data_IF_238613742896
#
_entry.id   IF_238613742896
#
_cell.length_a   1.000
_cell.length_b   1.000
_cell.length_c   1.000
_cell.angle_alpha   90.00
_cell.angle_beta   90.00
_cell.angle_gamma   90.00
#
_symmetry.space_group_name_H-M   'P 1'
#
loop_
_entity.id
_entity.type
_entity.pdbx_description
1 polymer ?
#
# COMPACT_ATOMS: atom_id res chain seq x y z
N UNK A 1 -6.25 -22.40 -91.06
CA UNK A 1 -7.15 -21.51 -91.98
C UNK A 1 -7.12 -20.31 -91.19
N UNK A 2 -7.30 -19.15 -91.87
CA UNK A 2 -8.77 -18.64 -92.56
C UNK A 2 -10.10 -18.94 -92.21
N UNK A 3 -10.98 -18.35 -92.00
CA UNK A 3 -10.86 -16.59 -92.21
C UNK A 3 -11.92 -15.43 -91.03
N UNK A 4 -12.44 -14.68 -90.77
CA UNK A 4 -12.15 -13.13 -91.57
C UNK A 4 -13.63 -13.29 -91.92
N UNK A 5 -14.43 -12.12 -92.29
CA UNK A 5 -14.50 -10.89 -91.16
C UNK A 5 -15.87 -11.04 -91.38
N UNK A 6 -16.67 -9.62 -90.27
CA UNK A 6 -16.54 -8.34 -90.00
C UNK A 6 -17.82 -7.61 -89.50
N UNK A 7 -17.93 -6.90 -88.59
CA UNK A 7 -17.21 -5.63 -88.38
C UNK A 7 -18.25 -4.62 -88.10
N UNK A 8 -18.48 -3.56 -87.28
CA UNK A 8 -19.49 -2.50 -87.35
C UNK A 8 -20.37 -2.10 -85.82
N UNK A 9 -19.51 -0.68 -85.55
CA UNK A 9 -18.84 0.57 -85.52
C UNK A 9 -18.89 1.23 -84.10
N UNK A 10 -17.57 1.73 -83.59
CA UNK A 10 -17.39 2.48 -82.42
C UNK A 10 -16.70 3.51 -83.37
N UNK A 11 -16.44 5.07 -82.70
CA UNK A 11 -16.12 6.05 -83.40
C UNK A 11 -17.03 7.01 -82.24
N UNK A 12 -16.54 8.16 -81.91
CA UNK A 12 -15.07 9.01 -82.36
C UNK A 12 -14.79 9.62 -80.77
N UNK A 13 -13.96 9.11 -80.00
CA UNK A 13 -12.21 9.77 -80.04
C UNK A 13 -12.27 10.94 -79.41
N UNK A 14 -11.03 11.21 -78.73
CA UNK A 14 -10.47 12.00 -77.79
C UNK A 14 -9.52 13.13 -78.23
N UNK A 15 -9.31 14.11 -78.53
CA UNK A 15 -8.36 15.33 -78.55
C UNK A 15 -8.24 16.43 -77.59
N UNK A 16 -6.98 16.90 -77.43
CA UNK A 16 -6.53 18.28 -76.75
C UNK A 16 -6.54 19.39 -77.24
N UNK A 17 -6.89 20.34 -77.33
CA UNK A 17 -5.88 21.47 -77.63
C UNK A 17 -6.06 22.29 -76.31
N UNK A 18 -4.35 23.63 -76.44
CA UNK A 18 -4.55 23.94 -75.00
C UNK A 18 -4.83 25.60 -75.23
N UNK A 19 -5.39 25.86 -74.44
CA UNK A 19 -5.42 27.52 -74.45
C UNK A 19 -5.06 27.96 -73.19
N UNK A 20 -3.53 28.37 -72.91
CA UNK A 20 -3.66 29.31 -71.88
C UNK A 20 -3.23 30.46 -72.85
N UNK A 21 -3.81 31.79 -72.20
CA UNK A 21 -3.92 32.94 -72.93
C UNK A 21 -4.49 34.33 -71.46
N UNK A 22 -3.61 35.55 -71.42
CA UNK A 22 -4.02 36.10 -70.25
C UNK A 22 -4.93 36.96 -70.45
N UNK A 23 -6.15 37.28 -69.18
CA UNK A 23 -6.25 38.67 -69.19
C UNK A 23 -6.91 38.85 -68.05
N UNK A 24 -7.45 39.94 -67.24
CA UNK A 24 -8.06 40.42 -66.54
C UNK A 24 -8.81 40.10 -64.90
N UNK A 25 -8.07 40.63 -64.17
CA UNK A 25 -8.32 40.25 -62.48
C UNK A 25 -9.86 40.80 -62.28
N UNK A 26 -10.25 39.87 -61.59
CA UNK A 26 -10.99 40.06 -59.99
C UNK A 26 -11.16 38.99 -58.94
N UNK A 27 -10.05 38.76 -57.74
CA UNK A 27 -10.12 37.79 -57.17
C UNK A 27 -11.33 38.26 -55.87
N UNK A 28 -12.52 36.96 -56.21
CA UNK A 28 -13.45 37.28 -54.95
C UNK A 28 -12.96 36.10 -54.63
N UNK A 29 -12.24 35.99 -53.07
CA UNK A 29 -11.43 34.81 -52.40
C UNK A 29 -13.20 33.75 -52.08
N UNK A 30 -13.43 32.96 -52.61
CA UNK A 30 -14.41 32.12 -51.99
C UNK A 30 -13.52 30.72 -51.91
N UNK A 31 -13.33 30.41 -51.15
CA UNK A 31 -12.44 30.04 -50.49
C UNK A 31 -13.26 27.94 -50.86
N UNK A 32 -12.64 26.93 -51.78
CA UNK A 32 -13.13 26.08 -51.62
C UNK A 32 -13.14 25.55 -50.26
N UNK A 33 -13.98 24.46 -50.55
CA UNK A 33 -13.98 23.24 -49.46
C UNK A 33 -14.20 23.37 -47.88
N UNK A 34 -14.58 24.54 -47.70
CA UNK A 34 -15.78 24.60 -46.73
C UNK A 34 -17.00 23.56 -46.51
N UNK A 35 -16.72 22.07 -46.78
CA UNK A 35 -17.36 20.99 -46.71
C UNK A 35 -17.97 20.64 -45.43
N UNK A 36 -19.42 21.13 -45.18
CA UNK A 36 -19.55 21.18 -43.57
C UNK A 36 -20.32 19.70 -43.60
N UNK A 37 -19.64 19.08 -43.01
CA UNK A 37 -19.61 17.19 -42.44
C UNK A 37 -20.78 17.46 -41.63
N UNK A 38 -22.23 17.29 -42.46
CA UNK A 38 -23.35 17.35 -41.94
C UNK A 38 -23.50 15.80 -41.47
N UNK A 39 -22.75 15.53 -40.13
CA UNK A 39 -22.58 14.08 -39.84
C UNK A 39 -23.46 13.63 -39.30
N UNK A 40 -24.13 12.48 -39.86
CA UNK A 40 -25.63 11.83 -39.98
C UNK A 40 -26.20 11.32 -38.66
N UNK A 41 -27.31 11.86 -38.43
CA UNK A 41 -27.65 10.94 -36.86
C UNK A 41 -27.61 9.53 -36.46
N UNK A 42 -26.74 9.50 -35.19
CA UNK A 42 -26.49 8.33 -34.68
C UNK A 42 -26.06 8.54 -32.89
N UNK A 43 -26.22 6.89 -32.55
CA UNK A 43 -26.06 7.19 -31.10
C UNK A 43 -24.77 7.68 -30.58
N UNK A 44 -24.33 8.55 -29.86
CA UNK A 44 -23.17 9.13 -29.03
C UNK A 44 -22.54 7.88 -28.51
N UNK A 45 -23.10 7.05 -27.63
CA UNK A 45 -22.35 5.82 -27.65
C UNK A 45 -22.60 4.69 -28.25
N UNK A 46 -21.50 3.77 -29.09
CA UNK A 46 -21.53 2.54 -29.59
C UNK A 46 -22.25 1.58 -28.67
N UNK A 47 -22.13 1.67 -26.93
CA UNK A 47 -22.56 0.52 -26.41
C UNK A 47 -22.82 1.57 -24.37
N UNK A 48 -23.57 1.12 -23.78
CA UNK A 48 -23.96 1.18 -22.55
C UNK A 48 -23.74 0.02 -21.89
N UNK A 49 -23.18 0.32 -20.00
CA UNK A 49 -23.89 -0.11 -19.12
C UNK A 49 -25.07 0.09 -17.80
N UNK A 50 -26.23 -0.78 -17.79
CA UNK A 50 -27.08 -0.11 -16.90
C UNK A 50 -27.27 -1.48 -15.63
N UNK A 51 -27.69 -1.23 -14.65
CA UNK A 51 -28.14 -2.14 -13.46
C UNK A 51 -29.47 -2.78 -13.58
N UNK A 52 -29.50 -3.79 -13.34
CA UNK A 52 -30.84 -4.67 -13.18
C UNK A 52 -31.30 -4.23 -12.33
N UNK A 53 -32.65 -3.18 -12.77
CA UNK A 53 -33.70 -2.20 -12.07
C UNK A 53 -32.28 -1.22 -11.36
N UNK A 54 -31.60 -0.75 -12.30
CA UNK A 54 -30.21 0.53 -11.83
C UNK A 54 -31.03 1.94 -12.19
N UNK A 55 -30.55 2.57 -12.19
CA UNK A 55 -30.49 3.71 -12.77
C UNK A 55 -31.22 4.57 -13.72
N UNK A 56 -32.16 5.34 -14.08
CA UNK A 56 -32.17 5.93 -14.84
C UNK A 56 -30.80 6.65 -16.35
N UNK A 57 -30.74 5.48 -17.05
CA UNK A 57 -29.12 5.64 -17.77
C UNK A 57 -29.78 5.75 -19.54
N UNK A 58 -29.24 6.95 -20.01
CA UNK A 58 -29.86 7.26 -21.56
C UNK A 58 -28.62 6.95 -22.45
N UNK A 59 -29.57 6.47 -23.45
CA UNK A 59 -28.85 6.29 -24.63
C UNK A 59 -29.00 8.03 -25.64
N UNK A 60 -28.15 8.63 -25.92
CA UNK A 60 -28.28 10.06 -26.44
C UNK A 60 -28.10 9.73 -27.90
N UNK A 61 -28.85 10.15 -28.92
CA UNK A 61 -28.50 10.35 -30.29
C UNK A 61 -27.58 11.67 -30.52
N UNK A 62 -27.19 11.35 -31.65
CA UNK A 62 -25.90 13.34 -31.66
C UNK A 62 -26.79 13.15 -32.94
N UNK A 63 -26.48 14.92 -33.14
CA UNK A 63 -26.70 15.32 -34.72
C UNK A 63 -27.75 14.88 -35.32
N UNK A 64 -29.05 15.30 -34.40
CA UNK A 64 -30.30 15.01 -34.70
C UNK A 64 -30.84 15.77 -35.95
N UNK A 65 -31.15 15.60 -36.84
CA UNK A 65 -31.78 15.80 -37.58
C UNK A 65 -33.15 17.30 -38.08
N UNK A 66 -33.28 18.51 -38.03
CA UNK A 66 -34.38 19.02 -37.87
C UNK A 66 -35.82 18.39 -38.43
N UNK A 67 -36.31 18.55 -37.83
CA UNK A 67 -37.89 18.16 -38.46
C UNK A 67 -37.89 16.77 -38.66
N UNK A 68 -36.77 15.49 -38.41
CA UNK A 68 -36.78 14.13 -38.51
C UNK A 68 -37.64 13.87 -36.75
N UNK A 69 -38.24 12.52 -36.59
CA UNK A 69 -38.31 12.04 -35.94
C UNK A 69 -37.70 10.34 -35.27
N UNK A 70 -37.49 10.45 -34.20
CA UNK A 70 -36.89 9.54 -33.40
C UNK A 70 -37.25 8.18 -32.75
N UNK A 71 -37.44 6.81 -32.93
CA UNK A 71 -37.59 5.67 -32.09
C UNK A 71 -36.92 5.22 -32.04
N UNK A 72 -36.39 3.97 -31.07
CA UNK A 72 -35.53 2.78 -30.41
C UNK A 72 -36.33 2.11 -29.85
N UNK A 73 -35.50 0.50 -30.07
CA UNK A 73 -36.26 -1.02 -29.93
C UNK A 73 -34.90 -1.28 -29.27
N UNK A 74 -35.90 -2.24 -28.33
CA UNK A 74 -34.72 -3.19 -27.93
C UNK A 74 -34.72 -4.42 -28.62
N UNK A 75 -33.66 -5.59 -28.87
CA UNK A 75 -34.17 -6.50 -29.31
C UNK A 75 -34.00 -7.50 -28.25
N UNK A 76 -34.31 -7.46 -26.75
CA UNK A 76 -34.57 -8.13 -25.41
C UNK A 76 -34.68 -7.43 -24.50
N UNK A 77 -36.67 -7.34 -24.22
CA UNK A 77 -37.10 -6.42 -23.64
C UNK A 77 -36.70 -7.11 -22.13
N UNK A 78 -36.92 -7.93 -22.29
CA UNK A 78 -36.71 -9.01 -21.05
C UNK A 78 -35.15 -9.22 -20.38
N UNK A 79 -34.45 -8.13 -20.99
CA UNK A 79 -32.79 -8.29 -20.57
C UNK A 79 -33.24 -6.47 -20.78
N UNK A 80 -33.61 -6.05 -21.09
CA UNK A 80 -33.03 -4.30 -21.12
C UNK A 80 -34.37 -3.46 -21.64
N UNK A 81 -35.09 -2.94 -21.46
CA UNK A 81 -36.48 -1.68 -22.06
C UNK A 81 -35.16 -0.54 -22.50
N UNK A 82 -36.02 0.02 -23.37
CA UNK A 82 -35.84 1.80 -24.11
C UNK A 82 -37.33 1.80 -23.75
N UNK A 83 -37.07 3.37 -23.67
CA UNK A 83 -38.68 4.51 -23.67
C UNK A 83 -37.76 5.63 -24.19
N UNK A 84 -38.54 6.46 -25.36
CA UNK A 84 -38.50 7.69 -26.15
C UNK A 84 -38.30 8.88 -24.65
N UNK A 85 -37.70 9.43 -24.58
CA UNK A 85 -37.43 10.43 -23.49
C UNK A 85 -36.83 12.02 -23.83
N UNK A 86 -37.59 13.20 -24.45
CA UNK A 86 -37.20 14.15 -24.97
C UNK A 86 -36.92 15.46 -24.48
N UNK A 87 -36.94 15.25 -22.64
CA UNK A 87 -37.41 16.20 -21.82
C UNK A 87 -35.89 17.21 -22.23
N UNK A 88 -35.73 18.23 -21.95
CA UNK A 88 -34.81 19.36 -21.72
C UNK A 88 -33.78 19.36 -23.29
N UNK A 89 -35.30 19.18 -24.46
CA UNK A 89 -34.28 19.03 -25.90
C UNK A 89 -33.36 18.10 -26.71
N UNK A 90 -33.06 17.12 -25.79
CA UNK A 90 -32.30 16.53 -25.90
C UNK A 90 -32.97 14.91 -26.38
N UNK A 91 -33.12 14.42 -27.80
CA UNK A 91 -33.08 13.12 -28.16
C UNK A 91 -32.57 12.37 -27.61
N UNK A 92 -33.00 11.28 -26.56
CA UNK A 92 -32.71 10.31 -25.89
C UNK A 92 -33.56 9.17 -25.51
N UNK A 93 -32.99 7.87 -25.41
CA UNK A 93 -33.44 6.86 -24.60
C UNK A 93 -32.98 6.34 -23.51
N UNK A 94 -34.34 6.24 -22.32
CA UNK A 94 -34.18 5.83 -21.18
C UNK A 94 -34.37 4.47 -20.76
N UNK A 95 -33.35 3.78 -21.02
CA UNK A 95 -32.70 2.53 -20.46
C UNK A 95 -33.56 1.97 -19.05
N UNK A 96 -33.83 1.13 -19.23
CA UNK A 96 -34.28 -0.01 -17.99
C UNK A 96 -33.85 -1.57 -18.10
N UNK A 97 -32.53 -1.69 -17.54
CA UNK A 97 -31.96 -3.05 -17.44
C UNK A 97 -33.19 -4.11 -16.61
N UNK A 98 -33.83 -4.91 -17.23
CA UNK A 98 -34.83 -5.62 -16.42
C UNK A 98 -34.08 -7.10 -15.91
N UNK A 99 -32.94 -7.67 -16.28
CA UNK A 99 -32.15 -8.73 -16.24
C UNK A 99 -30.85 -8.83 -17.07
N UNK A 100 -29.77 -9.77 -16.05
CA UNK A 100 -28.87 -9.49 -16.33
C UNK A 100 -28.70 -10.57 -17.92
N UNK A 101 -27.41 -9.71 -18.66
CA UNK A 101 -27.39 -10.19 -20.05
C UNK A 101 -27.32 -9.11 -20.87
N UNK A 102 -26.96 -9.25 -22.31
CA UNK A 102 -27.00 -8.20 -23.62
C UNK A 102 -28.12 -8.18 -24.17
N UNK A 103 -28.61 -6.70 -24.88
CA UNK A 103 -29.20 -6.04 -25.31
C UNK A 103 -28.87 -5.67 -26.75
N UNK A 104 -29.37 -5.43 -27.92
CA UNK A 104 -29.32 -4.48 -28.68
C UNK A 104 -30.01 -3.35 -28.79
N UNK A 105 -29.79 -2.14 -28.60
CA UNK A 105 -30.77 -1.07 -29.05
C UNK A 105 -30.42 -0.11 -30.23
N UNK A 106 -31.77 -0.35 -30.92
CA UNK A 106 -31.48 -0.06 -32.27
C UNK A 106 -32.34 1.34 -32.23
N UNK A 107 -31.56 2.34 -33.05
CA UNK A 107 -31.99 3.90 -33.60
C UNK A 107 -32.71 3.92 -34.65
N UNK A 108 -33.64 4.44 -35.24
CA UNK A 108 -34.23 4.58 -36.28
C UNK A 108 -34.99 6.01 -36.43
N UNK A 109 -34.37 6.79 -37.89
CA UNK A 109 -34.97 8.35 -37.94
C UNK A 109 -36.21 8.18 -38.86
N UNK A 110 -36.78 8.89 -38.42
CA UNK A 110 -38.28 8.77 -39.48
C UNK A 110 -38.32 10.40 -39.69
N UNK A 111 -38.52 9.96 -41.06
CA UNK A 111 -38.78 11.36 -41.93
C UNK A 111 -39.60 11.09 -42.93
N UNK A 112 -40.71 12.07 -42.58
CA UNK A 112 -42.26 11.80 -43.76
C UNK A 112 -42.61 9.88 -43.47
N UNK A 113 -43.10 9.49 -44.16
CA UNK A 113 -43.07 8.06 -44.24
C UNK A 113 -42.06 7.40 -44.18
N UNK A 114 -41.22 7.40 -44.43
CA UNK A 114 -39.56 6.92 -44.10
C UNK A 114 -39.18 6.71 -43.06
N UNK A 115 -39.05 4.98 -42.82
CA UNK A 115 -38.04 4.82 -41.20
C UNK A 115 -36.54 3.92 -41.76
N UNK A 116 -35.86 4.65 -41.37
CA UNK A 116 -34.50 4.13 -42.09
C UNK A 116 -33.85 3.87 -40.47
N UNK A 117 -33.17 2.87 -40.69
CA UNK A 117 -32.34 2.44 -39.40
C UNK A 117 -30.37 2.75 -39.58
N UNK A 118 -30.70 3.84 -38.51
CA UNK A 118 -29.26 4.36 -38.45
C UNK A 118 -28.20 4.17 -37.53
N UNK A 119 -28.31 3.22 -36.51
CA UNK A 119 -27.92 2.98 -35.27
C UNK A 119 -27.79 2.03 -34.54
N UNK A 120 -26.63 1.32 -34.43
CA UNK A 120 -26.90 -0.26 -32.93
C UNK A 120 -26.40 0.00 -32.00
N UNK A 121 -26.34 0.19 -30.77
CA UNK A 121 -26.07 0.44 -29.34
C UNK A 121 -26.18 -1.04 -28.64
N UNK A 122 -24.85 -1.56 -28.02
CA UNK A 122 -24.97 -2.48 -26.98
C UNK A 122 -24.60 -2.43 -25.80
N UNK A 123 -26.26 -2.79 -25.38
CA UNK A 123 -26.25 -2.35 -23.94
C UNK A 123 -25.88 -3.52 -23.05
N UNK A 124 -25.31 -3.58 -21.93
CA UNK A 124 -24.89 -4.49 -21.24
C UNK A 124 -25.72 -4.15 -20.12
N UNK A 125 -26.39 -5.36 -19.37
CA UNK A 125 -27.25 -5.17 -18.37
C UNK A 125 -26.60 -6.02 -17.18
N UNK A 126 -26.31 -5.43 -16.10
CA UNK A 126 -25.39 -6.01 -14.60
C UNK A 126 -26.12 -6.48 -13.50
N UNK A 127 -25.50 -7.25 -12.78
CA UNK A 127 -26.46 -7.63 -11.68
C UNK A 127 -25.46 -7.06 -10.38
N UNK A 128 -25.45 -6.93 -9.55
CA UNK A 128 -24.30 -6.52 -8.37
C UNK A 128 -23.93 -7.86 -7.95
N UNK A 129 -22.72 -7.80 -7.73
CA UNK A 129 -21.59 -8.82 -7.87
C UNK A 129 -20.50 -8.85 -6.27
N UNK A 130 -20.49 -9.81 -5.80
CA UNK A 130 -19.55 -9.55 -4.70
C UNK A 130 -17.90 -9.64 -5.14
N UNK A 131 -17.22 -8.57 -4.49
CA UNK A 131 -15.90 -8.49 -4.64
C UNK A 131 -15.47 -9.87 -4.98
N UNK A 132 -14.92 -10.14 -3.48
CA UNK A 132 -14.36 -11.56 -3.12
C UNK A 132 -14.81 -12.07 -2.34
N UNK A 133 -14.03 -13.57 -2.47
CA UNK A 133 -14.90 -14.85 -1.93
C UNK A 133 -14.49 -15.03 -0.61
N UNK A 134 -13.72 -14.44 0.26
CA UNK A 134 -13.15 -14.42 0.87
C UNK A 134 -12.24 -13.32 1.36
N UNK A 135 -12.26 -13.03 2.54
CA UNK A 135 -11.16 -12.27 3.28
C UNK A 135 -10.30 -12.47 4.23
N UNK A 136 -9.08 -12.55 4.76
CA UNK A 136 -8.41 -12.49 6.29
C UNK A 136 -8.50 -10.95 6.71
N UNK A 137 -8.50 -10.92 8.36
CA UNK A 137 -8.34 -9.76 8.82
C UNK A 137 -8.36 -9.92 10.17
N UNK A 138 -7.60 -8.90 10.81
CA UNK A 138 -7.03 -9.46 12.10
C UNK A 138 -8.17 -9.19 13.40
N UNK A 139 -7.78 -9.80 14.75
CA UNK A 139 -8.71 -9.78 15.28
C UNK A 139 -9.08 -8.12 15.84
N UNK A 140 -10.11 -7.52 16.32
CA UNK A 140 -10.41 -6.04 16.16
C UNK A 140 -10.15 -5.08 15.25
N UNK A 141 -9.80 -5.30 14.42
CA UNK A 141 -10.19 -4.69 13.00
C UNK A 141 -11.44 -4.22 12.72
N UNK A 142 -12.00 -3.09 12.13
CA UNK A 142 -13.07 -2.57 12.39
C UNK A 142 -12.90 -1.38 11.41
N UNK A 143 -13.76 -1.86 10.20
CA UNK A 143 -13.63 -1.52 9.04
C UNK A 143 -15.43 -1.35 8.15
N UNK A 144 -15.19 -0.59 7.06
CA UNK A 144 -16.33 -0.29 6.09
C UNK A 144 -15.60 -1.31 5.18
N UNK A 145 -16.46 -2.16 4.64
CA UNK A 145 -16.05 -3.22 3.55
C UNK A 145 -16.03 -3.39 1.91
N UNK A 146 -15.44 -3.71 0.96
CA UNK A 146 -15.38 -3.59 0.12
C UNK A 146 -15.93 -5.26 -1.02
N UNK A 147 -17.14 -5.25 0.27
CA UNK A 147 -17.37 -6.52 -0.54
C UNK A 147 -17.96 -6.78 -2.17
N UNK A 148 -18.40 -5.75 -2.40
CA UNK A 148 -19.23 -5.58 -3.83
C UNK A 148 -18.26 -4.60 -4.84
N UNK A 149 -18.33 -5.65 -6.21
CA UNK A 149 -16.96 -5.21 -7.40
C UNK A 149 -18.61 -4.18 -8.11
N UNK A 150 -19.59 -4.46 -8.10
CA UNK A 150 -20.93 -3.50 -9.33
C UNK A 150 -21.89 -3.28 -8.55
N UNK A 151 -22.37 -2.10 -7.44
CA UNK A 151 -23.06 -1.50 -6.80
C UNK A 151 -24.01 -1.30 -7.89
N UNK A 152 -25.58 -1.21 -7.56
CA UNK A 152 -26.59 -0.66 -7.81
C UNK A 152 -26.88 0.64 -7.16
N UNK A 153 -26.25 2.15 -7.83
CA UNK A 153 -26.67 3.18 -6.96
C UNK A 153 -27.85 3.48 -6.20
N UNK A 154 -28.71 2.51 -7.08
CA UNK A 154 -30.20 3.09 -6.03
C UNK A 154 -30.85 2.25 -5.66
N UNK A 155 -30.01 0.87 -4.89
CA UNK A 155 -30.15 -0.21 -3.74
C UNK A 155 -29.35 0.40 -2.47
N UNK A 156 -30.02 -0.72 -1.50
CA UNK A 156 -29.65 -0.01 -0.29
C UNK A 156 -28.64 -1.53 0.09
N UNK A 157 -27.99 -1.85 0.84
CA UNK A 157 -27.50 -3.16 0.96
C UNK A 157 -27.21 -3.37 2.38
N UNK A 158 -27.52 -4.40 2.64
CA UNK A 158 -27.36 -4.75 4.01
C UNK A 158 -26.65 -6.21 4.30
N UNK A 159 -25.64 -5.75 5.45
CA UNK A 159 -24.59 -6.91 5.72
C UNK A 159 -25.09 -8.01 6.92
N UNK A 160 -25.06 -9.22 7.04
CA UNK A 160 -25.17 -10.09 7.53
C UNK A 160 -24.57 -11.26 7.92
N UNK A 161 -23.32 -11.08 9.48
CA UNK A 161 -22.58 -12.29 9.83
C UNK A 161 -23.38 -13.46 10.22
N UNK A 162 -23.27 -14.52 9.47
CA UNK A 162 -24.03 -15.89 10.65
C UNK A 162 -22.91 -16.57 11.62
N UNK A 163 -22.44 -15.64 12.40
CA UNK A 163 -21.62 -15.44 13.71
C UNK A 163 -21.44 -14.64 14.45
N UNK A 164 -22.30 -13.73 14.75
CA UNK A 164 -22.32 -12.31 15.67
C UNK A 164 -20.95 -12.43 16.83
N UNK A 165 -20.68 -13.61 17.47
CA UNK A 165 -19.45 -13.87 18.09
C UNK A 165 -18.09 -13.83 17.81
N UNK A 166 -17.98 -13.84 16.20
CA UNK A 166 -16.57 -14.09 15.76
C UNK A 166 -16.47 -12.78 15.11
N UNK A 167 -17.77 -12.50 14.14
CA UNK A 167 -17.86 -10.91 13.02
C UNK A 167 -18.90 -10.77 13.89
N UNK A 168 -19.18 -9.14 14.05
CA UNK A 168 -20.27 -8.16 14.40
C UNK A 168 -20.38 -7.42 13.03
N UNK A 169 -21.84 -6.93 12.50
CA UNK A 169 -21.97 -5.88 11.54
C UNK A 169 -22.70 -4.51 12.33
N UNK A 170 -22.59 -3.53 12.05
CA UNK A 170 -23.12 -2.68 12.33
C UNK A 170 -24.65 -2.24 11.40
N UNK A 171 -25.16 -1.55 11.69
CA UNK A 171 -26.54 -0.70 10.67
C UNK A 171 -26.28 0.25 9.85
N UNK A 172 -25.03 0.73 9.27
CA UNK A 172 -24.24 1.18 8.50
C UNK A 172 -23.64 0.26 7.53
N UNK A 173 -23.57 -0.95 7.99
CA UNK A 173 -22.52 -2.21 7.34
C UNK A 173 -21.01 -1.67 7.82
N UNK A 174 -20.43 -1.21 8.82
CA UNK A 174 -19.18 -1.56 9.37
C UNK A 174 -19.27 -2.94 10.23
N UNK A 175 -18.20 -3.52 9.68
CA UNK A 175 -17.80 -4.89 10.39
C UNK A 175 -16.74 -4.39 11.52
N UNK A 176 -16.59 -5.46 12.39
CA UNK A 176 -15.78 -5.38 13.79
C UNK A 176 -15.33 -6.72 13.64
N UNK A 177 -14.16 -7.16 13.11
CA UNK A 177 -13.70 -8.69 13.92
C UNK A 177 -13.52 -9.12 15.21
N UNK A 178 -14.44 -9.72 16.08
CA UNK A 178 -13.95 -9.94 17.49
C UNK A 178 -13.44 -10.79 17.88
N UNK A 179 -13.38 -12.50 17.41
CA UNK A 179 -12.84 -13.67 18.15
C UNK A 179 -12.03 -14.23 16.70
N UNK A 180 -11.10 -15.17 16.92
CA UNK A 180 -10.51 -15.53 15.83
C UNK A 180 -11.17 -16.75 15.45
N UNK A 181 -11.12 -17.03 14.33
CA UNK A 181 -11.88 -18.12 13.62
C UNK A 181 -12.33 -17.92 12.10
N UNK A 182 -13.43 -18.42 11.61
CA UNK A 182 -14.11 -18.26 10.45
C UNK A 182 -15.48 -18.13 10.44
N UNK A 183 -16.08 -17.42 9.88
CA UNK A 183 -17.38 -17.35 9.57
C UNK A 183 -17.95 -16.54 8.03
N UNK A 184 -19.35 -16.36 7.67
CA UNK A 184 -19.46 -15.85 6.72
C UNK A 184 -20.55 -14.16 7.08
N UNK A 185 -20.36 -13.32 5.79
CA UNK A 185 -21.33 -12.37 5.75
C UNK A 185 -21.77 -12.97 4.79
N UNK A 186 -23.32 -12.28 4.82
CA UNK A 186 -24.10 -12.64 3.56
C UNK A 186 -24.50 -11.25 2.82
N UNK A 187 -24.41 -10.37 2.10
CA UNK A 187 -25.00 -10.05 1.35
C UNK A 187 -26.25 -9.67 1.02
N UNK A 188 -27.04 -8.88 1.02
CA UNK A 188 -28.24 -8.70 0.59
C UNK A 188 -28.62 -7.22 0.03
N UNK A 189 -28.84 -6.99 -1.20
CA UNK A 189 -29.41 -6.00 -1.76
C UNK A 189 -31.14 -5.56 -1.78
N UNK A 190 -31.51 -4.32 -1.75
CA UNK A 190 -33.00 -3.90 -1.15
C UNK A 190 -32.86 -3.00 -2.40
N UNK A 191 -34.05 -2.89 -2.67
CA UNK A 191 -34.25 -1.76 -4.40
C UNK A 191 -36.10 -2.08 -3.72
N UNK A 192 -36.01 -0.76 -3.59
CA UNK A 192 -37.77 -0.25 -2.89
C UNK A 192 -38.60 -1.53 -2.06
N UNK A 193 -39.19 -2.10 -2.57
CA UNK A 193 -39.98 -3.73 -1.58
C UNK A 193 -39.13 -4.90 -1.90
N UNK A 194 -38.25 -4.67 -2.87
CA UNK A 194 -37.52 -6.15 -3.57
C UNK A 194 -35.85 -5.65 -2.84
N UNK A 195 -36.03 -7.60 -2.13
CA UNK A 195 -35.02 -7.70 -1.74
C UNK A 195 -34.23 -9.42 -2.13
N UNK A 196 -33.42 -9.62 -2.75
CA UNK A 196 -32.08 -10.65 -3.04
C UNK A 196 -31.07 -10.43 -2.23
N UNK A 197 -30.35 -11.84 -2.64
CA UNK A 197 -28.69 -11.79 -2.04
C UNK A 197 -27.49 -11.64 -3.06
N UNK A 198 -27.09 -10.91 -2.90
CA UNK A 198 -25.64 -10.50 -3.58
C UNK A 198 -24.55 -11.95 -4.13
N UNK A 199 -24.82 -12.71 -2.80
CA UNK A 199 -23.92 -13.43 -2.61
C UNK A 199 -23.32 -13.27 -0.36
N UNK A 200 -22.29 -14.10 -1.19
CA UNK A 200 -21.63 -14.20 0.74
C UNK A 200 -19.85 -14.36 0.34
N UNK A 201 -19.73 -13.90 1.59
CA UNK A 201 -17.87 -13.61 1.71
C UNK A 201 -17.39 -14.22 2.67
N UNK A 202 -16.59 -15.50 2.81
CA UNK A 202 -16.07 -15.76 4.18
C UNK A 202 -14.96 -14.86 5.08
N UNK A 203 -15.14 -14.77 6.17
CA UNK A 203 -13.86 -13.50 6.87
C UNK A 203 -12.94 -14.85 7.69
N UNK A 204 -12.19 -14.96 7.46
CA UNK A 204 -11.43 -15.51 8.36
C UNK A 204 -10.80 -14.36 9.62
N UNK A 205 -10.98 -14.71 10.73
CA UNK A 205 -10.28 -13.87 11.55
C UNK A 205 -8.88 -14.40 12.44
N UNK A 206 -7.87 -13.84 12.12
CA UNK A 206 -6.90 -14.38 12.87
C UNK A 206 -6.20 -13.57 14.20
N UNK A 207 -5.96 -14.37 15.34
CA UNK A 207 -5.67 -13.63 16.73
C UNK A 207 -4.25 -12.99 16.40
N UNK A 208 -3.82 -12.39 17.32
CA UNK A 208 -2.39 -12.04 17.00
C UNK A 208 -1.66 -13.22 17.86
N UNK A 209 -0.48 -13.39 17.44
CA UNK A 209 0.69 -14.32 17.27
C UNK A 209 2.01 -13.96 18.15
N UNK A 210 2.45 -14.39 18.81
CA UNK A 210 3.74 -13.87 19.01
C UNK A 210 4.87 -15.08 18.61
N UNK A 211 6.57 -14.21 18.25
CA UNK A 211 7.57 -15.11 17.98
C UNK A 211 8.64 -14.40 18.27
N UNK A 212 9.29 -16.03 18.39
CA UNK A 212 10.98 -15.01 19.18
C UNK A 212 11.99 -14.45 17.74
N UNK A 213 12.65 -13.60 18.13
CA UNK A 213 13.47 -13.08 16.73
C UNK A 213 14.74 -13.79 17.49
N UNK A 214 15.84 -13.58 16.30
CA UNK A 214 17.19 -13.60 16.10
C UNK A 214 17.95 -11.96 16.16
N UNK A 215 19.02 -12.40 16.36
CA UNK A 215 19.98 -11.36 16.20
C UNK A 215 20.09 -10.18 14.83
N UNK A 216 19.40 -11.18 13.75
CA UNK A 216 19.02 -10.73 12.12
C UNK A 216 17.79 -10.27 12.20
N UNK A 217 16.67 -10.14 12.99
CA UNK A 217 15.10 -9.62 13.01
C UNK A 217 14.40 -10.97 12.72
N UNK A 218 15.15 -12.19 12.01
CA UNK A 218 14.30 -13.36 11.84
C UNK A 218 13.94 -14.23 12.97
N UNK A 219 12.15 -14.69 12.37
CA UNK A 219 12.17 -15.95 13.36
C UNK A 219 12.75 -16.64 13.81
N UNK A 220 12.65 -17.22 15.17
CA UNK A 220 13.31 -18.39 15.48
C UNK A 220 12.75 -19.04 16.42
N UNK A 221 12.91 -20.55 17.06
CA UNK A 221 12.33 -20.98 18.50
C UNK A 221 13.11 -20.75 19.99
N UNK A 222 13.93 -19.92 20.08
CA UNK A 222 14.34 -19.42 21.10
C UNK A 222 15.28 -17.80 20.84
N UNK A 223 14.90 -17.02 21.62
CA UNK A 223 15.61 -15.54 21.61
C UNK A 223 17.09 -15.24 22.30
N UNK A 224 17.83 -14.85 21.85
CA UNK A 224 19.09 -14.57 22.49
C UNK A 224 19.43 -12.99 22.89
N UNK A 225 19.91 -13.17 24.18
CA UNK A 225 19.91 -12.07 25.32
C UNK A 225 21.36 -12.19 25.79
N UNK A 226 22.68 -11.07 25.40
CA UNK A 226 23.67 -10.89 26.51
C UNK A 226 23.37 -10.87 27.99
N UNK A 227 24.21 -12.02 28.59
CA UNK A 227 24.00 -11.28 30.27
C UNK A 227 24.28 -9.81 30.53
N UNK A 228 23.76 -9.33 31.56
CA UNK A 228 23.51 -8.28 32.05
C UNK A 228 23.35 -6.99 30.89
N UNK A 229 22.91 -7.18 29.98
CA UNK A 229 22.22 -6.51 28.66
C UNK A 229 21.25 -6.12 29.12
N UNK A 230 20.49 -4.78 28.70
CA UNK A 230 18.46 -4.40 28.46
C UNK A 230 18.88 -4.12 27.38
N UNK A 231 18.06 -4.99 26.64
CA UNK A 231 17.04 -4.73 25.14
C UNK A 231 16.17 -4.26 24.96
N UNK A 232 15.21 -3.64 24.03
CA UNK A 232 14.43 -2.87 23.99
C UNK A 232 13.51 -4.70 23.24
N UNK A 233 12.23 -4.66 24.20
CA UNK A 233 11.37 -6.53 24.27
C UNK A 233 11.45 -6.38 22.51
N UNK A 234 11.08 -5.82 21.29
CA UNK A 234 10.74 -5.70 20.07
C UNK A 234 11.94 -5.94 19.03
N UNK A 235 13.22 -6.13 19.87
CA UNK A 235 14.24 -6.91 18.73
C UNK A 235 14.57 -8.27 19.17
N UNK A 236 13.43 -8.47 20.45
CA UNK A 236 13.36 -10.00 20.69
C UNK A 236 12.40 -10.67 20.24
N UNK A 237 11.08 -9.74 20.42
CA UNK A 237 10.19 -10.32 20.33
C UNK A 237 8.60 -9.92 19.56
N UNK A 238 8.73 -10.25 18.36
CA UNK A 238 7.76 -10.01 17.25
C UNK A 238 6.07 -10.65 17.80
N UNK A 239 4.91 -9.25 17.41
CA UNK A 239 3.86 -9.36 17.31
C UNK A 239 2.97 -9.44 16.67
N UNK A 240 2.62 -10.32 15.44
CA UNK A 240 2.20 -10.39 14.39
C UNK A 240 0.60 -10.55 14.56
N UNK A 241 -0.38 -9.88 13.48
CA UNK A 241 -1.27 -10.15 13.26
C UNK A 241 -2.38 -9.17 14.42
N UNK A 242 -1.31 -7.91 14.81
CA UNK A 242 -2.36 -6.78 15.35
C UNK A 242 -3.49 -6.30 14.92
N UNK A 243 -4.35 -5.64 15.22
CA UNK A 243 -5.08 -4.84 14.72
C UNK A 243 -4.58 -3.26 14.30
N UNK A 244 -4.91 -3.45 13.09
CA UNK A 244 -4.41 -1.99 12.22
C UNK A 244 -5.18 -0.83 12.38
N UNK A 245 -6.68 -0.89 13.19
CA UNK A 245 -7.36 -0.08 12.90
C UNK A 245 -7.75 0.61 14.20
N UNK A 246 -7.93 -0.20 15.87
CA UNK A 246 -8.37 -0.05 17.28
C UNK A 246 -7.05 0.74 17.77
N UNK A 247 -6.63 1.55 18.38
CA UNK A 247 -5.96 1.92 19.05
C UNK A 247 -5.75 1.72 20.35
N UNK A 248 -7.26 0.55 20.56
CA UNK A 248 -7.22 -0.14 22.65
C UNK A 248 -6.76 -0.95 22.42
N UNK A 249 -5.82 -1.57 21.75
CA UNK A 249 -4.87 -3.12 21.84
C UNK A 249 -3.30 -2.86 22.32
N UNK A 250 -2.91 -3.20 23.89
CA UNK A 250 -1.91 -2.81 24.06
C UNK A 250 -1.73 -3.92 24.66
N UNK A 251 -0.33 -4.21 24.12
CA UNK A 251 0.54 -5.45 24.51
C UNK A 251 1.64 -5.14 25.77
N UNK A 252 2.06 -6.18 27.29
CA UNK A 252 2.85 -6.18 28.10
C UNK A 252 3.20 -7.39 27.95
N UNK A 253 4.41 -7.49 28.92
CA UNK A 253 5.57 -8.55 29.43
C UNK A 253 5.49 -9.02 30.51
N UNK A 254 5.71 -9.83 30.88
CA UNK A 254 5.76 -10.84 32.01
C UNK A 254 6.44 -11.75 31.92
N UNK A 255 8.40 -11.73 32.52
CA UNK A 255 9.22 -12.94 33.02
C UNK A 255 8.31 -14.01 33.93
N UNK A 256 8.42 -15.47 33.46
CA UNK A 256 8.28 -16.94 33.84
C UNK A 256 9.54 -16.42 35.68
N UNK A 257 10.56 -16.16 34.75
CA UNK A 257 11.45 -16.40 36.08
C UNK A 257 12.18 -14.42 35.64
N UNK A 258 11.82 -13.70 37.11
CA UNK A 258 12.95 -12.97 37.32
C UNK A 258 14.13 -12.75 37.20
N UNK A 259 15.10 -13.89 37.71
CA UNK A 259 16.56 -14.55 37.91
C UNK A 259 17.47 -14.41 37.00
N UNK A 260 16.32 -15.25 35.42
CA UNK A 260 17.09 -14.98 35.04
C UNK A 260 16.77 -13.84 33.56
N UNK A 261 15.69 -13.52 33.36
CA UNK A 261 15.23 -12.36 32.98
C UNK A 261 14.25 -11.61 33.24
N UNK A 262 14.62 -10.11 33.64
CA UNK A 262 13.48 -9.22 34.61
C UNK A 262 12.84 -8.35 33.04
N UNK A 263 11.65 -8.22 33.42
CA UNK A 263 10.67 -7.26 32.57
C UNK A 263 10.93 -5.64 33.62
N UNK A 264 11.63 -4.34 32.63
CA UNK A 264 11.24 -3.01 33.13
C UNK A 264 10.71 -2.34 32.28
N UNK A 265 10.16 -1.67 32.79
CA UNK A 265 8.64 -0.58 31.54
C UNK A 265 9.68 0.93 31.80
N UNK A 266 9.48 1.13 30.82
CA UNK A 266 9.88 2.23 30.15
C UNK A 266 9.21 3.24 29.41
N UNK A 267 9.24 4.69 29.64
CA UNK A 267 8.53 5.63 29.37
C UNK A 267 8.83 6.27 27.50
N UNK A 268 8.42 6.37 26.93
CA UNK A 268 9.23 6.79 25.52
C UNK A 268 8.12 8.07 25.11
N UNK A 269 8.95 9.20 24.88
CA UNK A 269 8.58 10.64 24.54
C UNK A 269 7.57 11.17 26.13
N UNK A 270 6.19 11.44 25.57
CA UNK A 270 4.89 12.05 26.40
C UNK A 270 4.47 11.48 27.47
N UNK A 271 4.12 10.32 26.70
CA UNK A 271 3.01 9.39 27.11
C UNK A 271 2.76 7.57 27.24
N UNK A 272 4.27 7.29 26.12
CA UNK A 272 4.10 5.89 25.50
C UNK A 272 4.72 4.60 26.32
N UNK A 273 3.98 3.81 26.40
CA UNK A 273 4.76 2.35 27.67
C UNK A 273 5.55 1.83 26.71
N UNK A 274 6.82 1.31 26.97
CA UNK A 274 7.62 0.05 26.24
C UNK A 274 8.06 -0.54 27.59
N UNK A 275 8.73 -1.88 26.66
CA UNK A 275 9.10 -2.63 27.81
C UNK A 275 10.90 -3.03 27.48
N UNK A 276 12.01 -2.59 28.30
CA UNK A 276 13.44 -3.46 28.71
C UNK A 276 13.19 -4.71 28.84
N UNK A 277 14.07 -5.67 28.30
CA UNK A 277 14.13 -6.90 28.63
C UNK A 277 15.60 -7.49 28.88
N UNK A 278 15.74 -7.72 30.23
CA UNK A 278 17.55 -7.82 31.03
C UNK A 278 17.93 -8.96 31.30
N UNK A 279 18.92 -9.56 30.81
CA UNK A 279 19.52 -10.93 30.97
C UNK A 279 20.01 -10.58 32.75
N UNK A 280 19.43 -11.00 33.51
CA UNK A 280 19.82 -10.92 35.12
C UNK A 280 20.91 -12.37 35.72
N UNK A 281 20.83 -13.52 34.64
CA UNK A 281 21.48 -14.42 35.07
C UNK A 281 21.46 -14.86 34.08
N UNK A 282 22.31 -16.11 33.87
CA UNK A 282 22.97 -17.11 32.41
C UNK A 282 21.73 -18.21 33.14
N UNK A 283 21.27 -18.58 31.86
CA UNK A 283 20.15 -19.76 31.65
C UNK A 283 19.20 -19.81 30.54
N UNK A 284 17.93 -20.32 30.84
CA UNK A 284 16.64 -19.86 29.59
C UNK A 284 15.37 -19.92 30.86
N UNK A 285 14.32 -18.76 30.61
CA UNK A 285 13.47 -18.88 30.89
C UNK A 285 12.40 -18.83 29.51
N UNK A 286 10.94 -18.45 29.87
CA UNK A 286 10.07 -17.49 29.30
C UNK A 286 9.67 -16.43 29.07
N UNK A 287 9.57 -15.41 28.27
CA UNK A 287 8.84 -14.16 28.55
C UNK A 287 7.62 -14.19 27.97
N UNK A 288 6.07 -14.47 28.69
CA UNK A 288 5.05 -14.47 28.71
C UNK A 288 4.68 -12.85 28.11
N UNK A 289 3.75 -12.73 26.66
CA UNK A 289 2.91 -11.84 26.33
C UNK A 289 1.60 -11.67 26.22
N UNK A 290 1.33 -10.87 26.79
CA UNK A 290 0.16 -10.08 27.69
C UNK A 290 -0.90 -9.24 26.47
N UNK A 291 -1.30 -9.46 25.59
CA UNK A 291 -2.70 -8.39 25.21
C UNK A 291 -3.44 -8.09 26.08
N UNK A 292 -3.88 -7.07 26.60
CA UNK A 292 -4.84 -5.85 27.06
C UNK A 292 -5.67 -5.55 26.02
N UNK A 293 -6.96 -5.85 26.23
CA UNK A 293 -7.98 -5.14 25.02
C UNK A 293 -9.57 -4.57 25.60
N UNK A 294 -9.55 -3.49 25.91
CA UNK A 294 -10.80 -2.90 26.13
C UNK A 294 -11.27 -3.63 27.55
N UNK A 295 -10.32 -3.48 28.67
CA UNK A 295 -10.11 -4.00 29.85
C UNK A 295 -9.99 -5.41 30.19
N UNK A 296 -10.15 -6.21 29.11
CA UNK A 296 -9.90 -7.70 29.10
C UNK A 296 -8.04 -8.00 28.81
N UNK A 297 -7.65 -8.53 29.88
CA UNK A 297 -5.89 -8.93 29.48
C UNK A 297 -6.46 -10.84 29.38
N UNK A 298 -5.19 -11.14 28.18
CA UNK A 298 -5.29 -12.56 28.40
C UNK A 298 -3.94 -12.95 27.36
N UNK A 299 -2.92 -13.83 27.88
CA UNK A 299 -1.87 -14.13 27.27
C UNK A 299 -2.59 -14.84 25.66
N UNK A 300 -1.16 -13.97 24.83
CA UNK A 300 -1.52 -13.83 23.68
C UNK A 300 -0.19 -15.06 22.97
N UNK A 301 1.05 -15.51 23.54
CA UNK A 301 1.68 -16.27 23.09
C UNK A 301 3.00 -16.35 24.13
N UNK A 302 4.07 -17.53 24.28
CA UNK A 302 4.90 -17.57 25.03
C UNK A 302 6.64 -17.63 24.26
N UNK A 303 7.25 -16.64 24.42
CA UNK A 303 8.58 -16.94 23.69
C UNK A 303 9.61 -17.34 24.75
N UNK A 304 10.69 -18.76 24.31
CA UNK A 304 11.70 -18.91 25.10
C UNK A 304 13.17 -17.33 24.98
N UNK A 305 13.80 -17.69 25.73
CA UNK A 305 14.80 -16.41 26.04
C UNK A 305 15.76 -17.47 26.80
N UNK A 306 17.08 -17.94 26.15
CA UNK A 306 18.20 -18.10 26.45
C UNK A 306 19.37 -16.96 26.93
N UNK A 307 19.18 -17.12 27.94
CA UNK A 307 20.50 -15.30 28.75
C UNK A 307 22.14 -16.22 28.63
N UNK A 308 22.97 -15.54 28.51
CA UNK A 308 24.41 -16.55 27.82
C UNK A 308 25.10 -15.17 27.53
N UNK A 309 26.61 -15.44 27.68
CA UNK A 309 27.95 -15.13 27.15
C UNK A 309 27.46 -15.39 25.94
N UNK A 310 27.84 -13.76 25.35
CA UNK A 310 27.79 -13.80 23.90
C UNK A 310 29.22 -12.77 23.41
N UNK A 311 30.45 -13.86 23.10
CA UNK A 311 31.57 -12.89 22.86
C UNK A 311 31.30 -12.23 21.65
N UNK A 312 32.28 -11.18 21.35
CA UNK A 312 32.80 -10.70 20.36
C UNK A 312 33.03 -10.93 19.17
N UNK A 313 32.24 -10.59 18.18
CA UNK A 313 32.67 -11.37 16.86
C UNK A 313 34.05 -10.41 16.23
N UNK A 314 33.22 -9.51 16.28
CA UNK A 314 34.09 -7.99 15.41
C UNK A 314 34.14 -6.99 16.02
N UNK A 315 35.83 -6.19 16.28
CA UNK A 315 35.56 -5.06 17.02
C UNK A 315 36.28 -4.20 15.99
N UNK A 316 36.30 -3.08 15.29
CA UNK A 316 36.33 -1.91 14.65
C UNK A 316 36.66 -0.84 14.47
N UNK A 317 37.32 -0.04 13.95
CA UNK A 317 37.05 1.69 13.94
C UNK A 317 35.89 1.80 12.85
N UNK A 318 34.88 2.93 13.63
CA UNK A 318 33.73 3.35 12.95
C UNK A 318 34.16 3.73 11.32
N UNK A 319 33.20 3.61 10.69
CA UNK A 319 33.18 4.12 9.09
C UNK A 319 32.99 5.65 9.21
N UNK A 320 32.06 6.03 9.82
CA UNK A 320 32.16 7.40 10.13
C UNK A 320 33.25 8.58 10.80
N UNK A 321 34.17 7.80 11.08
CA UNK A 321 35.28 8.45 11.77
C UNK A 321 36.74 8.04 11.31
N UNK A 322 36.59 7.21 9.98
CA UNK A 322 38.19 6.90 9.35
C UNK A 322 37.59 6.98 8.17
N UNK A 323 38.58 6.91 7.20
CA UNK A 323 38.94 6.60 6.03
C UNK A 323 39.28 5.34 5.44
N UNK A 324 38.04 4.13 5.54
CA UNK A 324 38.36 3.03 5.37
C UNK A 324 39.30 2.63 4.11
N UNK A 325 39.92 3.16 3.35
CA UNK A 325 40.56 3.76 2.29
C UNK A 325 41.83 3.10 2.41
N UNK A 326 42.35 3.55 3.89
CA UNK A 326 43.78 3.54 4.61
C UNK A 326 44.03 2.34 5.06
N UNK A 327 43.12 1.27 5.30
CA UNK A 327 43.63 -0.51 5.74
C UNK A 327 44.09 -0.12 7.10
N UNK A 328 43.19 0.32 7.58
CA UNK A 328 43.84 0.12 9.61
C UNK A 328 44.79 1.44 9.67
N UNK A 329 45.07 2.63 9.17
CA UNK A 329 46.06 3.20 9.56
C UNK A 329 45.49 4.13 10.59
N UNK A 330 46.65 4.32 11.40
CA UNK A 330 46.35 4.73 13.04
C UNK A 330 45.27 5.84 12.96
N UNK A 331 44.51 5.94 13.31
CA UNK A 331 43.52 7.37 14.04
C UNK A 331 44.20 8.14 15.23
N UNK A 332 44.76 9.46 14.49
CA UNK A 332 45.28 10.58 15.08
C UNK A 332 43.77 11.26 15.24
N UNK A 333 43.50 12.37 16.44
CA UNK A 333 42.65 13.10 17.49
C UNK A 333 43.40 13.92 17.84
N UNK A 334 42.94 14.91 18.02
CA UNK A 334 43.75 16.17 18.83
C UNK A 334 42.83 16.76 20.22
N UNK A 335 43.32 16.97 21.24
CA UNK A 335 42.21 17.48 22.39
C UNK A 335 43.05 18.46 23.25
N UNK A 336 42.31 19.29 23.40
CA UNK A 336 42.95 21.08 23.70
C UNK A 336 42.89 20.76 25.47
N UNK A 337 43.92 21.10 25.94
CA UNK A 337 44.08 21.06 27.59
C UNK A 337 43.40 22.35 28.34
N UNK A 338 43.45 23.77 27.22
CA UNK A 338 42.94 24.46 28.08
C UNK A 338 41.14 25.11 27.61
N UNK A 339 40.85 24.78 26.62
CA UNK A 339 39.56 24.36 26.04
C UNK A 339 38.47 23.65 27.75
N UNK A 340 37.37 24.69 28.05
CA UNK A 340 36.37 23.97 28.65
C UNK A 340 35.49 23.20 27.78
N UNK A 341 35.11 22.10 28.26
CA UNK A 341 34.24 21.05 27.60
C UNK A 341 34.85 20.07 26.25
N UNK A 342 36.28 19.88 25.87
CA UNK A 342 36.67 19.72 24.88
C UNK A 342 37.01 18.44 25.51
N UNK A 343 36.15 17.35 24.97
CA UNK A 343 35.81 15.68 25.50
C UNK A 343 35.74 14.84 24.43
N UNK A 344 36.93 13.88 24.23
CA UNK A 344 36.90 13.01 23.11
C UNK A 344 36.41 11.68 23.64
N UNK A 345 34.99 11.37 23.13
CA UNK A 345 34.39 10.10 23.61
C UNK A 345 34.77 9.15 23.37
N UNK A 346 35.51 8.06 23.12
CA UNK A 346 36.48 6.75 22.63
C UNK A 346 35.20 5.80 22.00
N UNK A 347 33.89 5.79 22.61
CA UNK A 347 33.11 4.64 22.76
C UNK A 347 32.30 4.94 21.13
N UNK A 348 32.16 6.06 20.66
CA UNK A 348 31.54 6.68 19.49
C UNK A 348 32.78 6.12 18.13
N UNK A 349 34.21 6.11 18.27
CA UNK A 349 35.04 5.88 17.15
C UNK A 349 35.01 4.21 16.97
N UNK A 350 34.33 3.72 17.44
CA UNK A 350 34.54 1.96 17.61
C UNK A 350 33.09 1.45 17.19
N UNK A 351 33.35 0.05 16.77
CA UNK A 351 31.78 -0.49 16.10
C UNK A 351 32.05 -1.89 16.69
N UNK A 352 31.13 -2.55 17.88
CA UNK A 352 31.36 -4.10 18.09
C UNK A 352 30.36 -5.00 17.12
N UNK A 353 30.58 -6.09 16.99
CA UNK A 353 29.25 -6.92 16.62
C UNK A 353 29.81 -7.87 17.23
N UNK A 354 28.54 -9.00 17.44
CA UNK A 354 26.80 -8.65 17.28
C UNK A 354 26.70 -7.22 18.61
N UNK A 355 25.69 -6.64 18.38
CA UNK A 355 25.57 -5.55 18.84
C UNK A 355 25.10 -5.70 20.66
N UNK A 356 24.50 -7.35 20.78
CA UNK A 356 24.62 -7.61 22.06
C UNK A 356 25.82 -8.23 23.11
N UNK A 357 26.63 -8.01 22.08
CA UNK A 357 28.38 -8.87 22.92
C UNK A 357 27.92 -8.58 24.29
N UNK A 358 28.79 -9.57 25.12
CA UNK A 358 28.69 -9.14 27.01
C UNK A 358 29.63 -9.18 27.05
N UNK A 359 30.77 -8.88 26.13
CA UNK A 359 31.74 -8.38 26.20
C UNK A 359 31.85 -7.17 25.99
N UNK A 360 33.07 -6.18 27.32
CA UNK A 360 33.08 -4.92 27.90
C UNK A 360 34.47 -4.21 27.05
N UNK A 361 34.15 -2.80 26.42
CA UNK A 361 35.17 -2.14 25.94
C UNK A 361 35.95 -1.48 26.89
N UNK A 362 37.73 -2.27 27.26
CA UNK A 362 38.03 -1.54 28.51
C UNK A 362 39.02 -0.68 27.71
N UNK A 363 39.47 0.62 28.47
CA UNK A 363 40.41 1.53 28.02
C UNK A 363 41.76 1.53 28.77
N UNK A 364 42.64 1.90 27.90
CA UNK A 364 44.40 2.56 28.51
C UNK A 364 45.19 3.68 27.93
N UNK A 365 45.57 4.15 28.71
CA UNK A 365 46.55 5.45 27.97
C UNK A 365 48.04 5.00 28.08
N UNK A 366 49.16 4.90 27.57
CA UNK A 366 50.33 5.22 27.42
C UNK A 366 50.61 6.21 27.95
N UNK A 367 50.38 6.86 28.49
CA UNK A 367 50.65 8.45 29.41
C UNK A 367 49.73 9.31 30.05
N UNK A 368 49.36 9.05 30.81
CA UNK A 368 48.72 9.44 31.89
C UNK A 368 48.96 11.12 32.27
N UNK A 369 50.07 11.24 32.21
CA UNK A 369 50.64 13.18 32.34
C UNK A 369 50.44 13.45 30.84
N UNK A 370 49.83 13.45 29.67
CA UNK A 370 49.47 13.98 28.76
C UNK A 370 48.09 13.90 28.48
N UNK A 371 47.45 12.91 28.28
CA UNK A 371 45.93 12.45 28.40
C UNK A 371 45.62 11.27 29.33
N UNK A 372 44.61 11.37 30.04
CA UNK A 372 43.97 10.12 30.54
C UNK A 372 42.58 10.09 30.13
N UNK A 373 42.10 8.70 30.33
CA UNK A 373 41.11 8.16 30.24
C UNK A 373 40.56 7.65 30.80
N UNK A 374 38.95 7.27 31.02
CA UNK A 374 38.25 6.81 31.73
C UNK A 374 37.64 5.53 31.56
N UNK A 375 36.84 4.88 32.65
CA UNK A 375 36.16 3.28 32.14
C UNK A 375 35.41 3.44 31.20
N UNK A 376 34.00 4.57 30.94
CA UNK A 376 33.34 4.82 30.19
C UNK A 376 33.48 5.57 28.58
N UNK A 377 35.31 5.97 28.34
CA UNK A 377 36.01 5.80 27.70
C UNK A 377 36.43 7.31 27.09
N UNK A 378 35.79 8.14 28.07
CA UNK A 378 36.06 9.63 28.25
C UNK A 378 37.66 10.51 28.19
N UNK A 379 38.06 10.63 27.10
CA UNK A 379 39.73 11.20 27.28
C UNK A 379 39.53 12.65 27.30
N UNK A 380 40.84 13.09 28.70
CA UNK A 380 40.86 14.26 28.53
C UNK A 380 42.46 14.64 28.30
N UNK A 381 42.56 15.86 27.69
CA UNK A 381 44.15 16.52 27.70
C UNK A 381 44.54 16.96 29.41
N UNK A 382 45.59 16.71 29.57
CA UNK A 382 46.30 16.74 30.82
C UNK A 382 47.59 18.07 30.39
N UNK A 383 48.89 17.70 29.70
CA UNK A 383 49.49 18.76 29.00
C UNK A 383 49.75 18.46 27.39
N UNK A 384 50.44 19.31 27.09
CA UNK A 384 51.19 19.38 25.55
C UNK A 384 52.12 18.13 25.63
N UNK A 385 51.66 17.58 24.19
CA UNK A 385 52.03 16.18 24.09
C UNK A 385 51.35 14.86 23.42
N UNK A 386 52.03 13.63 23.12
CA UNK A 386 51.53 12.56 22.57
C UNK A 386 51.19 11.69 23.83
N UNK A 387 49.69 10.91 23.79
CA UNK A 387 49.69 9.81 23.92
C UNK A 387 49.05 8.71 23.63
N UNK A 388 48.65 7.48 23.51
CA UNK A 388 48.14 6.27 22.99
C UNK A 388 47.00 5.98 23.60
N UNK A 389 46.10 5.94 23.08
CA UNK A 389 44.89 5.48 24.27
C UNK A 389 44.32 4.00 23.03
N UNK A 390 44.58 2.50 24.21
CA UNK A 390 44.45 1.36 23.64
C UNK A 390 42.87 1.54 24.07
N UNK A 391 42.02 0.46 23.62
CA UNK A 391 41.03 -0.16 23.79
C UNK A 391 40.85 -1.42 23.26
N UNK A 392 40.27 -2.33 23.96
CA UNK A 392 40.33 -3.38 24.09
C UNK A 392 39.23 -4.72 24.05
N UNK A 393 38.46 -5.48 23.75
CA UNK A 393 37.26 -5.79 23.89
C UNK A 393 37.17 -7.06 23.38
N UNK A 394 37.16 -8.55 24.02
CA UNK A 394 37.58 -9.58 24.18
C UNK A 394 38.81 -10.15 23.45
N UNK A 395 38.79 -10.77 22.75
CA UNK A 395 40.40 -10.62 22.11
C UNK A 395 40.59 -10.00 21.53
N UNK A 396 40.31 -8.35 20.95
CA UNK A 396 40.85 -7.19 19.95
C UNK A 396 40.95 -6.12 20.43
N UNK A 397 42.06 -5.64 20.08
CA UNK A 397 42.36 -4.43 20.22
C UNK A 397 42.95 -3.58 19.80
N UNK A 398 42.29 -2.17 19.88
CA UNK A 398 42.44 -1.12 18.89
C UNK A 398 42.95 0.07 19.75
N UNK A 399 43.98 1.14 18.92
CA UNK A 399 44.85 2.24 19.19
C UNK A 399 44.30 3.45 18.60
N UNK A 400 44.04 4.36 19.10
CA UNK A 400 43.99 5.74 18.83
C UNK A 400 45.28 6.94 19.15
N UNK A 401 45.92 7.53 18.48
CA UNK A 401 47.00 8.53 19.15
C UNK A 401 46.13 10.02 19.50
N UNK A 402 46.33 10.21 20.77
CA UNK A 402 46.07 11.46 20.96
C UNK A 402 47.14 12.61 20.82
N UNK A 403 47.06 13.87 20.09
CA UNK A 403 47.82 14.65 20.04
C UNK A 403 47.22 15.84 21.37
N UNK A 404 47.74 15.72 22.53
CA UNK A 404 47.02 17.12 23.59
C UNK A 404 48.06 18.40 23.04
N UNK A 405 47.57 19.65 22.86
CA UNK A 405 47.66 20.75 22.56
C UNK A 405 47.35 21.57 22.96
N UNK A 406 47.41 22.92 22.82
CA UNK A 406 47.14 23.99 23.77
C UNK A 406 46.10 24.57 22.55
N UNK A 407 45.13 25.34 22.45
CA UNK A 407 44.09 26.02 21.47
C UNK A 407 44.81 27.52 21.01
N UNK A 408 45.10 27.81 19.72
CA UNK A 408 45.23 29.13 19.16
C UNK A 408 44.24 29.55 18.68
N UNK A 409 44.09 31.24 18.80
CA UNK A 409 42.88 31.37 18.59
C UNK A 409 42.88 32.17 16.97
#
# INVERSE_FOLDING_TARGET
MKGKQIFRVFSVMLLLTLVAGLYGECYANVPADAMVVVSNAAFAKKSATVGVNGADDYVYVKNASAGASYYMTSSKTSVCKVKMDNSYGAVRGKLTGVKKGTAKITLYEITGAIKTKIGVCKVTVSASKRAKKSITVNQYDTFAPELIKYKNGYASYAYTSKNSKIVSVKKDGTITAKKAGKTTIIIKEKLGKNTRTVGSVTIKVVAPTVTALNSTGKAADIAELGYQKSVVWTSLIQVKNCSTYDKGQVFTLKSKDSSIVSVEEITVGNSSKEYNLKGTAVGTTEIEVLETYKGITRTIGTVKVEVKEIPVESFVFNPIYVDTSSGNSAVTRTVYYDLEDDTLFMKYLFSVAPANTTDVIMYSTSNPAVATVTEDGVVSGVSKGTATITATCGKYSLSVQIIVDKFED
#
